data_IF_464650843807
#
_entry.id   IF_464650843807
#
_cell.length_a   1.000
_cell.length_b   1.000
_cell.length_c   1.000
_cell.angle_alpha   90.00
_cell.angle_beta   90.00
_cell.angle_gamma   90.00
#
_symmetry.space_group_name_H-M   'P 1'
#
loop_
_entity.id
_entity.type
_entity.pdbx_description
1 polymer ?
#
# COMPACT_ATOMS: atom_id res chain seq x y z
N UNK A 1 10.30 10.55 -14.01
CA UNK A 1 9.32 11.73 -15.10
C UNK A 1 8.08 10.91 -15.27
N UNK A 2 7.03 11.30 -14.48
CA UNK A 2 6.01 10.96 -13.95
C UNK A 2 5.19 11.87 -12.95
N UNK A 3 4.48 12.05 -12.84
CA UNK A 3 3.23 12.61 -11.77
C UNK A 3 3.80 12.15 -10.69
N UNK A 4 4.08 12.55 -9.41
CA UNK A 4 3.51 12.04 -7.96
C UNK A 4 2.08 11.94 -7.86
N UNK A 5 1.36 11.71 -8.14
CA UNK A 5 -0.17 11.46 -8.26
C UNK A 5 -0.93 9.79 -8.45
N UNK A 6 -1.38 9.58 -7.32
CA UNK A 6 -1.95 8.05 -7.37
C UNK A 6 -2.95 8.13 -8.22
N UNK A 7 -3.57 7.01 -8.96
CA UNK A 7 -4.32 6.90 -9.63
C UNK A 7 -5.39 6.12 -8.92
N UNK A 8 -6.33 6.52 -8.68
CA UNK A 8 -7.86 5.80 -7.88
C UNK A 8 -7.45 3.81 -8.25
N UNK A 9 -6.92 3.61 -9.67
CA UNK A 9 -7.17 2.08 -9.76
C UNK A 9 -5.61 1.28 -9.41
N UNK A 10 -4.63 2.50 -8.88
CA UNK A 10 -3.91 2.02 -8.00
C UNK A 10 -4.03 1.79 -7.09
N UNK A 11 -4.37 2.44 -6.11
CA UNK A 11 -5.49 2.68 -4.70
C UNK A 11 -5.64 0.99 -4.50
N UNK A 12 -6.88 0.78 -5.47
CA UNK A 12 -7.33 -0.52 -5.37
C UNK A 12 -6.67 -1.84 -5.71
N UNK A 13 -5.09 -1.69 -6.67
CA UNK A 13 -4.29 -2.41 -6.72
C UNK A 13 -3.54 -2.88 -5.41
N UNK A 14 -3.08 -1.78 -4.25
CA UNK A 14 -2.70 -2.01 -3.22
C UNK A 14 -3.33 -2.82 -2.39
N UNK A 15 -4.89 -2.80 -2.32
CA UNK A 15 -5.79 -3.29 -1.23
C UNK A 15 -5.57 -4.94 -2.22
N UNK A 16 -5.84 -5.21 -3.18
CA UNK A 16 -6.42 -6.49 -4.28
C UNK A 16 -4.89 -7.25 -3.86
N UNK A 17 -3.92 -6.87 -3.85
CA UNK A 17 -2.62 -7.15 -3.40
C UNK A 17 -2.44 -7.59 -1.85
N UNK A 18 -2.79 -7.27 -0.90
CA UNK A 18 -3.05 -6.50 0.24
C UNK A 18 -3.98 -8.54 0.79
N UNK A 19 -4.87 -8.04 -0.18
CA UNK A 19 -6.09 -9.35 0.40
C UNK A 19 -5.26 -10.94 -0.49
N UNK A 20 -4.93 -10.69 -1.37
CA UNK A 20 -4.21 -11.73 -1.91
C UNK A 20 -3.06 -12.08 -1.48
N UNK A 21 -2.16 -11.19 -0.55
CA UNK A 21 -1.34 -11.93 0.21
C UNK A 21 -1.75 -12.50 1.70
N UNK A 22 -2.84 -12.16 2.00
CA UNK A 22 -3.71 -12.54 3.44
C UNK A 22 -4.04 -13.92 3.25
N UNK A 23 -4.40 -14.26 2.17
CA UNK A 23 -4.84 -16.10 1.50
C UNK A 23 -3.78 -17.06 1.88
N UNK A 24 -2.87 -16.80 2.71
CA UNK A 24 -1.56 -17.71 3.08
C UNK A 24 -0.43 -17.76 2.01
N UNK A 25 -0.73 -17.33 0.91
CA UNK A 25 0.19 -16.84 0.26
C UNK A 25 1.76 -16.49 0.88
N UNK A 26 1.41 -15.18 1.75
CA UNK A 26 2.78 -14.54 2.12
C UNK A 26 3.28 -15.21 3.24
N UNK A 27 2.47 -16.53 3.96
CA UNK A 27 3.54 -17.64 4.24
C UNK A 27 4.33 -18.35 3.44
N UNK A 28 3.84 -18.78 2.71
CA UNK A 28 4.25 -20.13 1.62
C UNK A 28 5.97 -19.50 1.20
N UNK A 29 6.00 -17.95 0.42
CA UNK A 29 6.76 -17.47 0.00
C UNK A 29 7.82 -17.09 1.49
N UNK A 30 7.42 -16.82 2.40
CA UNK A 30 8.23 -15.98 3.57
C UNK A 30 8.95 -17.61 4.42
N UNK A 31 8.60 -18.44 4.31
CA UNK A 31 8.85 -19.83 4.60
C UNK A 31 10.65 -20.13 3.69
N UNK A 32 9.82 -20.00 2.10
CA UNK A 32 11.20 -19.83 1.19
C UNK A 32 11.98 -18.91 1.08
N UNK A 33 11.54 -17.71 1.34
CA UNK A 33 12.65 -16.78 1.29
C UNK A 33 12.46 -15.91 3.01
N UNK A 34 12.90 -16.43 3.53
CA UNK A 34 12.81 -15.22 5.12
C UNK A 34 13.37 -14.46 5.70
N UNK A 35 14.04 -13.42 4.32
CA UNK A 35 14.49 -12.33 4.41
C UNK A 35 13.87 -11.49 3.10
N UNK A 36 12.78 -11.98 2.70
CA UNK A 36 12.04 -11.13 1.81
C UNK A 36 10.40 -11.07 2.11
N UNK A 37 10.10 -9.60 1.74
CA UNK A 37 8.54 -9.62 2.08
C UNK A 37 8.18 -7.92 1.39
N UNK A 38 6.66 -8.05 1.20
CA UNK A 38 6.38 -6.94 0.50
C UNK A 38 5.37 -6.03 1.17
N UNK A 39 5.68 -4.81 1.51
CA UNK A 39 5.52 -3.93 2.68
C UNK A 39 3.42 -3.70 1.77
N UNK A 40 2.72 -4.14 2.77
CA UNK A 40 1.12 -3.74 2.45
C UNK A 40 0.54 -2.37 2.54
N UNK A 41 -0.28 -2.34 2.00
CA UNK A 41 -1.14 -0.95 1.37
C UNK A 41 -2.08 -1.38 1.88
N UNK A 42 -2.82 -1.60 2.81
CA UNK A 42 -4.29 -2.75 3.74
C UNK A 42 -5.54 -1.45 3.11
N UNK A 43 -4.99 -0.54 2.80
CA UNK A 43 -6.41 0.46 2.66
C UNK A 43 -6.00 2.30 1.90
N UNK A 44 -6.93 2.71 1.54
CA UNK A 44 -6.48 3.92 1.20
C UNK A 44 -7.91 4.91 1.21
N UNK A 45 -7.84 6.33 1.19
CA UNK A 45 -8.98 6.99 1.81
C UNK A 45 -8.67 8.15 0.60
N UNK A 46 -10.03 9.16 -0.13
CA UNK A 46 -10.23 9.70 -1.12
C UNK A 46 -11.35 10.53 -0.77
N UNK A 47 -11.17 11.69 -1.50
CA UNK A 47 -12.79 12.48 -1.66
C UNK A 47 -12.77 12.46 -3.41
N UNK A 48 -14.71 12.33 -3.33
CA UNK A 48 -15.22 12.39 -4.54
C UNK A 48 -15.55 14.44 -3.97
N UNK A 49 -16.02 14.80 -5.70
CA UNK A 49 -17.04 15.82 -5.36
C UNK A 49 -18.42 15.58 -4.83
N UNK A 50 -19.33 16.48 -4.63
CA UNK A 50 -20.69 16.69 -4.84
C UNK A 50 -21.49 15.83 -5.67
N UNK A 51 -20.51 15.73 -6.99
CA UNK A 51 -21.32 14.94 -7.85
C UNK A 51 -20.96 13.59 -8.33
N UNK A 52 -19.76 13.11 -7.34
CA UNK A 52 -19.08 11.87 -7.49
C UNK A 52 -17.73 11.79 -8.35
N UNK A 53 -17.81 12.41 -9.09
CA UNK A 53 -16.12 13.03 -9.97
C UNK A 53 -15.01 12.74 -9.07
N UNK A 54 -14.07 11.96 -9.18
CA UNK A 54 -12.87 12.02 -8.19
C UNK A 54 -11.97 13.43 -8.16
N UNK A 55 -11.79 13.90 -7.07
CA UNK A 55 -10.78 15.07 -6.89
C UNK A 55 -9.16 14.32 -6.49
N UNK A 56 -9.14 14.79 -8.12
CA UNK A 56 -7.22 14.45 -7.99
C UNK A 56 -6.46 15.23 -7.42
N UNK A 57 -5.67 14.48 -6.57
CA UNK A 57 -4.42 14.92 -5.70
C UNK A 57 -4.94 14.68 -3.98
N UNK A 58 -5.71 14.66 -3.96
CA UNK A 58 -6.53 13.62 -2.28
C UNK A 58 -6.28 12.58 -2.34
N UNK A 59 -6.19 11.94 -3.01
CA UNK A 59 -6.37 10.29 -2.70
C UNK A 59 -4.61 9.67 -2.30
N UNK A 60 -5.06 8.96 -0.82
CA UNK A 60 -3.75 8.64 0.02
C UNK A 60 -3.90 6.99 0.30
N UNK A 61 -2.73 6.46 0.45
CA UNK A 61 -2.50 4.97 1.15
C UNK A 61 -2.41 4.88 2.17
N UNK A 62 -2.84 3.80 3.10
CA UNK A 62 -2.29 3.49 4.23
C UNK A 62 -1.00 2.37 3.77
N UNK A 63 -0.33 2.31 4.15
CA UNK A 63 0.86 1.65 4.12
C UNK A 63 1.26 0.97 5.73
N UNK A 64 0.96 -0.25 5.77
CA UNK A 64 1.99 -0.83 7.02
C UNK A 64 3.35 -0.50 7.00
N UNK A 65 3.22 0.40 8.55
CA UNK A 65 5.15 0.47 8.83
C UNK A 65 5.80 -1.06 8.99
N UNK A 66 7.19 -0.96 8.26
CA UNK A 66 7.93 -2.20 8.64
C UNK A 66 8.55 -2.09 9.71
N UNK A 67 8.55 -0.72 10.31
CA UNK A 67 9.87 -0.41 11.22
C UNK A 67 9.00 -0.62 12.81
N UNK A 68 10.14 -1.04 13.54
CA UNK A 68 9.72 -1.47 15.02
C UNK A 68 9.98 0.21 15.98
N UNK A 69 9.76 -0.14 17.56
CA UNK A 69 9.89 1.05 18.21
C UNK A 69 11.44 1.42 18.15
N UNK A 70 12.05 -0.06 18.19
CA UNK A 70 13.85 0.71 18.21
C UNK A 70 14.63 0.72 16.71
N UNK A 71 14.16 0.66 15.54
CA UNK A 71 14.59 1.09 14.54
C UNK A 71 14.87 2.24 13.81
N UNK A 72 16.17 3.10 13.86
CA UNK A 72 16.66 3.91 13.43
C UNK A 72 16.20 4.44 12.05
N UNK A 73 15.10 4.48 11.61
CA UNK A 73 15.12 4.46 9.68
C UNK A 73 14.57 6.18 10.08
N UNK A 74 16.08 6.39 8.84
CA UNK A 74 16.06 7.80 8.53
C UNK A 74 15.13 8.10 6.81
N UNK A 75 15.05 7.02 6.42
CA UNK A 75 14.13 6.74 4.51
C UNK A 75 13.35 5.81 4.83
N UNK A 76 12.13 6.38 4.25
CA UNK A 76 10.70 5.91 3.34
C UNK A 76 10.89 6.39 2.52
N UNK A 77 10.95 5.11 1.58
CA UNK A 77 10.50 5.42 -0.42
C UNK A 77 9.01 5.21 -0.64
#
# INVERSE_FOLDING_TARGET
NSRRENLRKELHRGVEVHRLLSTGLAEHWQREHPGFDIVRDPAWLAVDDPEGTPVTGLDAVLRHNPFGPGDDAACIA
#
